data_IF_355298682926
#
_entry.id   IF_355298682926
#
_cell.length_a   1.000
_cell.length_b   1.000
_cell.length_c   1.000
_cell.angle_alpha   90.00
_cell.angle_beta   90.00
_cell.angle_gamma   90.00
#
_symmetry.space_group_name_H-M   'P 1'
#
loop_
_entity.id
_entity.type
_entity.pdbx_description
1 polymer ?
#
# COMPACT_ATOMS: atom_id res chain seq x y z
N UNK A 1 -15.57 -23.52 -27.72
CA UNK A 1 -15.26 -22.24 -26.53
C UNK A 1 -14.28 -21.94 -25.89
N UNK A 2 -13.11 -21.62 -25.56
CA UNK A 2 -12.40 -21.98 -24.75
C UNK A 2 -12.35 -21.82 -23.38
N UNK A 3 -12.02 -22.79 -22.94
CA UNK A 3 -11.81 -22.47 -21.22
C UNK A 3 -10.79 -21.75 -20.68
N UNK A 4 -11.31 -20.96 -20.69
CA UNK A 4 -10.47 -19.69 -19.75
C UNK A 4 -9.77 -20.23 -18.23
N UNK A 5 -8.62 -20.96 -18.32
CA UNK A 5 -7.96 -21.30 -16.83
C UNK A 5 -7.85 -20.28 -16.23
N UNK A 6 -7.99 -19.98 -14.73
CA UNK A 6 -7.70 -19.38 -14.07
C UNK A 6 -6.03 -18.70 -13.85
N UNK A 7 -5.96 -17.77 -14.43
CA UNK A 7 -4.58 -17.24 -14.60
C UNK A 7 -4.07 -17.18 -13.38
N UNK A 8 -2.75 -17.90 -12.83
CA UNK A 8 -1.90 -18.49 -11.90
C UNK A 8 -1.23 -17.53 -12.19
N UNK A 9 -1.11 -16.77 -12.46
CA UNK A 9 -0.20 -15.18 -12.38
C UNK A 9 -0.07 -15.19 -10.87
N UNK A 10 0.83 -15.28 -9.76
CA UNK A 10 0.89 -14.82 -7.99
C UNK A 10 1.74 -13.37 -8.82
N UNK A 11 0.39 -12.42 -8.93
CA UNK A 11 1.22 -10.89 -9.28
C UNK A 11 2.35 -10.66 -8.04
N UNK A 12 3.35 -9.87 -8.37
CA UNK A 12 4.60 -8.69 -7.08
C UNK A 12 3.65 -8.82 -6.62
N UNK A 13 4.06 -8.20 -5.31
CA UNK A 13 2.82 -8.20 -4.18
C UNK A 13 3.64 -6.40 -3.48
N UNK A 14 3.06 -5.54 -5.09
CA UNK A 14 3.98 -4.02 -4.73
C UNK A 14 3.19 -3.49 -4.02
N UNK A 15 2.18 -3.69 -3.06
CA UNK A 15 1.58 -3.47 -2.14
C UNK A 15 2.29 -3.49 -0.55
N UNK A 16 2.90 -4.36 -0.70
CA UNK A 16 3.72 -4.97 0.76
C UNK A 16 4.89 -4.25 0.25
N UNK A 17 6.07 -4.63 -0.81
CA UNK A 17 6.83 -3.53 -1.16
C UNK A 17 6.55 -1.94 -0.64
N UNK A 18 5.77 -1.39 -1.18
CA UNK A 18 5.49 0.16 -1.16
C UNK A 18 5.08 0.55 0.19
N UNK A 19 4.65 -0.36 0.98
CA UNK A 19 4.09 -0.59 2.77
C UNK A 19 5.68 0.11 4.06
N UNK A 20 6.40 -1.75 2.94
CA UNK A 20 7.95 -1.47 3.36
C UNK A 20 8.74 -0.54 3.40
N UNK A 21 9.13 -0.17 2.02
CA UNK A 21 9.69 0.85 1.65
C UNK A 21 9.17 2.29 2.49
N UNK A 22 7.71 2.53 2.24
CA UNK A 22 7.59 3.82 3.03
C UNK A 22 7.19 4.03 4.45
N UNK A 23 7.36 3.13 5.23
CA UNK A 23 6.76 2.75 6.46
C UNK A 23 8.16 1.91 7.55
N UNK A 24 8.70 0.80 7.01
CA UNK A 24 9.41 -0.13 7.60
C UNK A 24 8.76 -1.10 8.38
N UNK A 25 7.28 -1.09 8.00
CA UNK A 25 6.61 -2.19 8.65
C UNK A 25 6.14 -3.88 7.25
N UNK A 26 6.77 -4.49 7.64
CA UNK A 26 6.50 -5.74 6.61
C UNK A 26 5.77 -6.81 7.14
N UNK A 27 4.91 -6.51 6.15
CA UNK A 27 3.66 -7.29 6.45
C UNK A 27 3.99 -8.85 6.26
N UNK A 28 3.15 -9.85 6.44
CA UNK A 28 3.29 -10.89 6.13
C UNK A 28 2.94 -11.40 4.43
N UNK A 29 3.48 -12.92 3.95
CA UNK A 29 3.49 -12.98 2.84
C UNK A 29 1.94 -12.86 2.47
N UNK A 30 1.58 -12.29 0.92
CA UNK A 30 0.34 -12.67 0.62
C UNK A 30 0.07 -13.81 0.87
N UNK A 31 0.73 -14.65 -0.12
CA UNK A 31 0.32 -16.16 -0.48
C UNK A 31 0.21 -16.94 0.27
N UNK A 32 0.43 -17.04 1.94
CA UNK A 32 0.10 -17.62 2.79
C UNK A 32 -0.83 -17.28 3.85
N UNK A 33 -1.35 -16.11 3.72
CA UNK A 33 -2.55 -15.27 4.01
C UNK A 33 -3.31 -16.69 5.21
N UNK A 34 -3.98 -17.30 4.05
CA UNK A 34 -4.99 -18.59 4.12
C UNK A 34 -4.68 -19.74 4.84
N UNK A 35 -3.34 -19.88 4.98
CA UNK A 35 -2.71 -21.32 5.37
C UNK A 35 -3.47 -21.75 6.30
N UNK A 36 -3.27 -20.98 7.61
CA UNK A 36 -3.74 -21.07 8.95
C UNK A 36 -5.47 -21.65 9.23
N UNK A 37 -6.17 -20.37 8.13
CA UNK A 37 -7.15 -20.10 8.24
C UNK A 37 -8.28 -21.17 7.14
N UNK A 38 -7.48 -22.61 7.89
CA UNK A 38 -8.92 -23.45 6.55
C UNK A 38 -9.15 -24.44 7.38
N UNK A 39 -10.60 -24.85 6.85
CA UNK A 39 -11.39 -25.76 7.90
C UNK A 39 -11.17 -27.22 7.44
N UNK A 40 -12.66 -28.23 7.52
CA UNK A 40 -12.36 -29.70 6.84
C UNK A 40 -12.61 -29.60 6.09
N UNK A 41 -11.55 -31.21 4.89
CA UNK A 41 -11.38 -31.62 3.71
C UNK A 41 -10.28 -30.24 2.83
N UNK A 42 -9.74 -29.54 3.49
CA UNK A 42 -8.79 -28.09 2.76
C UNK A 42 -9.83 -27.15 2.71
N UNK A 43 -10.98 -27.14 2.72
CA UNK A 43 -11.93 -25.80 2.73
C UNK A 43 -11.21 -24.34 3.46
N UNK A 44 -10.93 -23.16 2.93
CA UNK A 44 -10.60 -21.77 3.09
C UNK A 44 -11.92 -21.39 3.77
N UNK A 45 -11.07 -20.34 4.92
CA UNK A 45 -12.38 -19.68 5.62
C UNK A 45 -13.58 -20.22 5.89
N UNK A 46 -13.77 -21.61 6.41
CA UNK A 46 -14.87 -22.20 6.39
C UNK A 46 -14.52 -23.46 6.98
N UNK A 47 -15.84 -24.19 7.85
CA UNK A 47 -16.05 -25.82 8.02
C UNK A 47 -17.30 -25.73 7.04
N UNK A 48 -17.44 -26.81 6.46
CA UNK A 48 -18.77 -27.29 6.20
C UNK A 48 -19.25 -28.74 6.32
N UNK A 49 -20.60 -28.64 7.18
CA UNK A 49 -21.81 -30.03 7.38
C UNK A 49 -22.75 -30.08 6.17
N UNK A 50 -22.82 -31.31 6.24
CA UNK A 50 -23.57 -31.57 4.93
C UNK A 50 -24.21 -33.15 5.01
N UNK A 51 -25.59 -32.39 5.83
CA UNK A 51 -26.47 -33.54 6.45
C UNK A 51 -27.68 -33.68 5.73
N UNK A 52 -27.88 -35.14 5.81
CA UNK A 52 -28.94 -35.52 5.05
C UNK A 52 -30.01 -35.33 6.86
N UNK A 53 -31.54 -34.70 6.37
CA UNK A 53 -32.66 -33.97 6.99
C UNK A 53 -34.30 -35.67 6.75
N UNK A 54 -34.48 -35.28 8.17
CA UNK A 54 -34.94 -37.00 8.29
C UNK A 54 -36.68 -37.05 7.80
N UNK A 55 -36.95 -35.80 6.72
CA UNK A 55 -38.21 -35.87 6.26
C UNK A 55 -38.32 -34.57 5.29
N UNK A 56 -38.85 -34.27 4.37
CA UNK A 56 -38.75 -33.48 3.19
C UNK A 56 -39.68 -32.30 3.75
N UNK A 57 -39.32 -30.87 3.49
CA UNK A 57 -40.02 -29.62 4.07
C UNK A 57 -40.80 -28.90 2.71
N UNK A 58 -41.74 -29.55 2.51
CA UNK A 58 -42.23 -28.90 1.12
C UNK A 58 -42.93 -27.25 1.26
N UNK A 59 -41.96 -26.47 0.79
CA UNK A 59 -41.59 -25.43 0.39
C UNK A 59 -41.98 -24.42 -0.68
N UNK A 60 -43.17 -23.39 -0.05
CA UNK A 60 -43.96 -22.76 -1.75
C UNK A 60 -42.95 -21.28 -1.50
N UNK A 61 -43.31 -21.24 -2.87
CA UNK A 61 -42.53 -19.93 -3.35
C UNK A 61 -43.28 -18.54 -2.80
N UNK A 62 -44.05 -18.73 -1.65
CA UNK A 62 -44.47 -17.75 -0.84
C UNK A 62 -44.54 -17.29 0.65
N UNK A 63 -43.61 -18.63 0.92
CA UNK A 63 -42.84 -19.23 2.52
C UNK A 63 -41.76 -18.00 3.07
N UNK A 64 -41.49 -16.81 2.49
CA UNK A 64 -40.61 -16.04 2.46
C UNK A 64 -40.25 -16.40 3.89
N UNK A 65 -40.99 -16.40 5.25
CA UNK A 65 -40.67 -16.90 6.40
C UNK A 65 -39.66 -17.48 7.10
N UNK A 66 -40.34 -18.88 6.02
CA UNK A 66 -39.00 -20.40 6.13
C UNK A 66 -37.77 -19.87 5.89
N UNK A 67 -37.50 -19.07 4.71
CA UNK A 67 -36.31 -18.88 4.70
C UNK A 67 -35.48 -18.09 5.40
N UNK A 68 -36.27 -17.39 6.38
CA UNK A 68 -35.30 -16.56 7.16
C UNK A 68 -35.20 -17.77 8.61
N UNK A 69 -35.72 -18.32 8.90
CA UNK A 69 -36.14 -19.26 10.19
C UNK A 69 -35.04 -20.56 9.78
N UNK A 70 -34.78 -20.93 8.21
CA UNK A 70 -34.30 -22.01 7.98
C UNK A 70 -32.39 -21.59 7.30
N UNK A 71 -31.92 -20.36 6.48
CA UNK A 71 -31.38 -20.45 5.44
C UNK A 71 -30.92 -18.81 5.74
N UNK A 72 -29.56 -19.02 5.62
CA UNK A 72 -28.67 -17.76 5.71
C UNK A 72 -27.87 -17.53 6.96
N UNK A 73 -27.93 -16.21 7.39
CA UNK A 73 -26.86 -15.67 8.18
C UNK A 73 -27.49 -16.47 9.99
N UNK A 74 -26.76 -16.63 10.77
CA UNK A 74 -27.01 -16.75 11.93
C UNK A 74 -28.47 -17.71 12.58
N UNK A 75 -28.64 -18.53 11.97
CA UNK A 75 -29.09 -19.97 12.29
C UNK A 75 -29.08 -20.68 12.99
N UNK A 76 -30.03 -20.79 14.16
CA UNK A 76 -29.72 -22.00 14.85
C UNK A 76 -28.06 -21.75 15.64
N UNK A 77 -27.33 -21.05 15.62
CA UNK A 77 -25.62 -20.99 16.18
C UNK A 77 -25.09 -21.44 15.06
N UNK A 78 -25.79 -21.52 14.13
CA UNK A 78 -24.72 -21.71 13.02
C UNK A 78 -24.45 -20.31 12.14
N UNK A 79 -23.32 -20.10 11.30
CA UNK A 79 -22.79 -19.04 11.31
C UNK A 79 -23.69 -18.97 9.84
N UNK A 80 -23.45 -19.75 8.92
CA UNK A 80 -24.77 -19.89 7.75
C UNK A 80 -25.03 -21.22 7.46
N UNK A 81 -26.35 -21.30 6.82
CA UNK A 81 -26.87 -22.45 6.60
C UNK A 81 -27.67 -22.32 5.25
N UNK A 82 -27.69 -23.33 4.12
CA UNK A 82 -28.06 -23.45 2.63
C UNK A 82 -28.83 -24.93 3.05
N UNK A 83 -29.62 -24.35 3.06
CA UNK A 83 -30.84 -26.11 2.58
C UNK A 83 -30.96 -26.31 0.71
N UNK A 84 -31.21 -27.75 0.63
CA UNK A 84 -31.31 -27.81 -0.66
C UNK A 84 -32.01 -29.42 -0.59
N UNK A 85 -32.31 -29.86 -2.10
CA UNK A 85 -32.76 -30.92 -2.41
C UNK A 85 -31.62 -32.03 -3.24
N UNK A 86 -31.91 -33.01 -3.39
CA UNK A 86 -31.48 -34.15 -4.64
C UNK A 86 -32.42 -35.07 -4.80
N UNK A 87 -32.08 -34.72 -6.15
CA UNK A 87 -33.35 -35.75 -7.29
C UNK A 87 -32.97 -37.34 -6.16
N UNK A 88 -33.87 -37.84 -5.97
CA UNK A 88 -34.07 -39.43 -5.81
C UNK A 88 -33.86 -39.95 -4.25
N UNK A 89 -34.82 -40.91 -3.92
CA UNK A 89 -34.92 -41.62 -2.58
C UNK A 89 -36.46 -41.92 -2.24
N UNK A 90 -36.75 -42.73 -1.34
CA UNK A 90 -38.11 -43.06 -1.38
C UNK A 90 -39.56 -42.08 -1.71
N UNK A 91 -38.89 -40.85 -1.42
CA UNK A 91 -40.34 -39.95 -1.40
C UNK A 91 -40.20 -39.09 -2.76
N UNK A 92 -38.72 -39.54 -3.90
CA UNK A 92 -38.52 -39.13 -5.25
C UNK A 92 -37.41 -37.74 -4.72
N UNK A 93 -37.62 -36.94 -3.51
CA UNK A 93 -35.91 -36.25 -2.86
C UNK A 93 -35.68 -36.64 -2.16
N UNK A 94 -34.91 -36.22 -1.70
CA UNK A 94 -33.86 -35.71 -0.40
C UNK A 94 -33.48 -34.73 0.37
N UNK A 95 -33.90 -34.27 1.16
CA UNK A 95 -33.71 -33.27 2.26
C UNK A 95 -32.34 -33.16 3.05
N UNK A 96 -31.50 -32.07 2.43
CA UNK A 96 -30.19 -32.08 3.14
C UNK A 96 -30.21 -30.67 3.32
N UNK A 97 -29.63 -30.49 4.67
CA UNK A 97 -28.78 -28.54 5.13
C UNK A 97 -27.37 -28.84 4.80
N UNK A 98 -26.91 -27.32 4.37
CA UNK A 98 -25.44 -27.21 4.23
C UNK A 98 -25.13 -26.66 5.37
N UNK A 99 -24.42 -26.19 6.90
CA UNK A 99 -24.29 -25.69 7.43
C UNK A 99 -22.93 -25.38 7.54
N UNK A 100 -22.50 -24.06 7.66
CA UNK A 100 -21.31 -23.39 7.50
C UNK A 100 -20.78 -22.80 8.61
N UNK A 101 -19.70 -23.19 9.80
CA UNK A 101 -18.72 -22.62 10.39
C UNK A 101 -17.91 -21.74 9.66
N UNK A 102 -18.35 -20.34 10.17
CA UNK A 102 -17.13 -19.24 9.33
C UNK A 102 -15.53 -19.05 10.16
N UNK A 103 -14.21 -19.35 9.77
CA UNK A 103 -12.85 -19.10 10.36
C UNK A 103 -12.82 -17.99 9.54
N UNK A 104 -12.64 -16.80 10.59
CA UNK A 104 -11.70 -15.64 10.16
C UNK A 104 -11.88 -14.56 11.27
N UNK A 105 -11.81 -13.11 10.98
CA UNK A 105 -11.74 -11.84 11.93
C UNK A 105 -13.44 -11.43 11.62
N UNK A 106 -14.21 -11.82 12.88
CA UNK A 106 -15.73 -11.30 12.89
C UNK A 106 -15.87 -10.60 13.59
N UNK A 107 -17.06 -9.62 13.26
CA UNK A 107 -17.04 -8.25 14.02
C UNK A 107 -17.85 -8.78 14.91
N UNK A 108 -18.14 -8.26 16.50
CA UNK A 108 -18.53 -8.97 17.54
C UNK A 108 -20.12 -9.05 17.68
N UNK A 109 -21.15 -8.12 16.44
CA UNK A 109 -22.33 -8.66 16.56
C UNK A 109 -22.47 -8.27 14.90
N UNK A 110 -23.28 -9.15 14.32
CA UNK A 110 -23.67 -9.40 12.92
C UNK A 110 -22.96 -10.28 11.88
N UNK A 111 -23.63 -9.97 10.62
CA UNK A 111 -22.81 -10.24 8.96
C UNK A 111 -21.67 -9.79 8.99
N UNK A 112 -20.55 -11.29 8.52
CA UNK A 112 -19.18 -10.18 8.28
C UNK A 112 -19.64 -8.51 7.09
N UNK A 113 -19.04 -7.61 7.67
CA UNK A 113 -19.09 -6.69 6.88
C UNK A 113 -17.62 -5.67 6.66
N UNK A 114 -17.63 -5.20 5.50
CA UNK A 114 -16.17 -4.40 6.10
C UNK A 114 -15.75 -3.64 7.33
N UNK A 115 -14.75 -2.85 6.95
CA UNK A 115 -14.15 -2.34 8.34
C UNK A 115 -13.04 -3.64 8.80
N UNK A 116 -12.31 -2.75 9.97
CA UNK A 116 -11.02 -3.17 10.27
C UNK A 116 -11.11 -4.46 11.94
N UNK A 117 -10.91 -5.34 11.72
CA UNK A 117 -11.05 -6.51 12.89
C UNK A 117 -9.63 -6.65 13.34
N UNK A 118 -9.33 -6.71 14.86
CA UNK A 118 -8.21 -7.34 15.26
C UNK A 118 -7.85 -8.44 15.32
N UNK A 119 -7.01 -9.00 14.72
CA UNK A 119 -7.32 -11.07 14.62
C UNK A 119 -6.76 -11.41 15.72
N UNK A 120 -6.90 -12.98 16.24
CA UNK A 120 -6.49 -13.28 17.24
C UNK A 120 -6.41 -15.59 16.71
N UNK A 121 -6.21 -16.03 17.77
CA UNK A 121 -6.28 -17.37 18.11
C UNK A 121 -7.83 -17.52 18.11
N UNK A 122 -8.47 -18.63 17.47
CA UNK A 122 -9.61 -18.96 17.69
C UNK A 122 -9.94 -20.11 17.42
N UNK A 123 -10.44 -20.37 18.71
CA UNK A 123 -10.35 -21.94 19.18
C UNK A 123 -12.04 -22.77 18.43
N UNK A 124 -12.18 -23.83 17.76
CA UNK A 124 -13.23 -24.31 17.65
C UNK A 124 -14.03 -25.00 18.67
N UNK A 125 -15.32 -24.76 19.69
CA UNK A 125 -16.07 -25.22 20.07
C UNK A 125 -16.49 -27.16 19.70
N UNK A 126 -16.09 -27.25 18.34
CA UNK A 126 -16.74 -28.20 17.75
C UNK A 126 -15.76 -29.13 17.11
N UNK A 127 -14.73 -29.66 17.78
CA UNK A 127 -13.40 -30.80 17.54
C UNK A 127 -13.80 -31.57 17.13
N UNK A 128 -14.95 -32.59 16.71
CA UNK A 128 -14.72 -33.74 16.09
C UNK A 128 -16.15 -33.89 15.00
N UNK A 129 -15.57 -34.42 14.02
CA UNK A 129 -16.70 -34.68 13.02
C UNK A 129 -16.84 -35.85 13.16
N UNK A 130 -18.22 -36.35 12.80
CA UNK A 130 -18.92 -37.97 12.99
C UNK A 130 -18.97 -38.42 11.64
N UNK A 131 -18.92 -39.59 11.54
CA UNK A 131 -19.60 -40.60 10.18
C UNK A 131 -20.33 -40.36 9.26
N UNK A 132 -21.25 -39.53 10.12
CA UNK A 132 -22.74 -38.95 9.37
C UNK A 132 -22.63 -37.22 9.28
N UNK A 133 -21.51 -36.87 9.27
CA UNK A 133 -20.88 -35.48 8.86
C UNK A 133 -21.42 -34.60 9.65
N UNK A 134 -21.64 -34.96 11.16
CA UNK A 134 -22.27 -33.55 11.85
C UNK A 134 -21.10 -33.60 13.39
N UNK A 135 -20.68 -32.43 13.43
CA UNK A 135 -19.84 -31.87 14.27
C UNK A 135 -20.39 -31.88 15.72
N UNK A 136 -19.58 -32.37 16.70
CA UNK A 136 -20.10 -32.41 18.13
C UNK A 136 -18.90 -31.47 18.68
N UNK A 137 -19.58 -30.95 20.01
CA UNK A 137 -18.57 -30.47 20.87
C UNK A 137 -17.61 -30.76 21.50
N UNK A 138 -16.51 -30.39 21.69
CA UNK A 138 -15.22 -31.04 21.71
C UNK A 138 -14.18 -30.08 22.42
N UNK A 139 -13.48 -30.21 23.78
CA UNK A 139 -12.19 -29.62 24.12
C UNK A 139 -10.80 -29.57 23.44
N UNK A 140 -10.86 -30.33 22.38
CA UNK A 140 -9.74 -30.79 21.27
C UNK A 140 -10.12 -30.07 20.16
N UNK A 141 -10.99 -28.77 19.76
CA UNK A 141 -11.20 -28.26 18.72
C UNK A 141 -10.27 -27.86 17.80
N UNK A 142 -10.22 -27.83 16.37
CA UNK A 142 -9.04 -27.21 15.62
C UNK A 142 -8.82 -25.72 16.20
N UNK A 143 -7.78 -24.97 16.16
CA UNK A 143 -7.38 -23.97 16.54
C UNK A 143 -7.17 -22.99 14.94
N UNK A 144 -7.68 -21.74 14.83
CA UNK A 144 -7.15 -21.11 13.54
C UNK A 144 -6.55 -19.94 14.54
N UNK A 145 -5.77 -19.15 13.45
CA UNK A 145 -5.06 -18.24 13.46
C UNK A 145 -5.03 -17.20 12.13
N UNK A 146 -5.71 -15.08 12.94
CA UNK A 146 -5.90 -14.81 11.64
C UNK A 146 -4.78 -13.54 11.96
N UNK A 147 -3.97 -13.49 12.93
CA UNK A 147 -2.61 -12.50 12.58
C UNK A 147 -2.61 -12.63 11.50
N UNK A 148 -2.04 -13.13 10.89
CA UNK A 148 -1.39 -13.04 9.69
C UNK A 148 -2.37 -12.26 8.75
N UNK A 149 -3.37 -12.84 8.40
CA UNK A 149 -4.47 -12.02 7.26
C UNK A 149 -4.47 -10.13 7.93
N UNK A 150 -4.95 -10.42 9.05
CA UNK A 150 -4.82 -8.91 9.77
C UNK A 150 -4.09 -7.91 9.54
N UNK A 151 -2.95 -8.36 10.18
CA UNK A 151 -1.92 -8.09 9.97
C UNK A 151 -1.47 -7.29 8.34
N UNK A 152 -1.74 -8.37 7.49
CA UNK A 152 -1.37 -7.93 5.94
C UNK A 152 -2.71 -6.24 5.68
N UNK A 153 -3.92 -7.42 6.11
CA UNK A 153 -4.93 -6.60 5.44
C UNK A 153 -5.56 -5.13 6.37
N UNK A 154 -4.93 -4.67 7.85
CA UNK A 154 -5.08 -3.56 8.53
C UNK A 154 -4.11 -3.15 9.16
N UNK A 155 -2.79 -3.62 9.33
CA UNK A 155 -1.71 -3.43 9.65
C UNK A 155 -0.58 -2.33 8.88
N UNK A 156 -1.08 -2.80 7.36
CA UNK A 156 -0.30 -1.93 6.44
C UNK A 156 -0.95 -0.61 6.12
N UNK A 157 -2.08 -0.35 6.30
CA UNK A 157 -2.64 0.84 6.34
C UNK A 157 -2.94 1.86 7.74
N UNK A 158 -2.93 1.19 8.83
CA UNK A 158 -2.35 1.75 10.01
C UNK A 158 -0.91 2.25 9.79
N UNK A 159 0.21 1.25 9.72
CA UNK A 159 1.38 1.87 9.25
C UNK A 159 1.31 2.63 8.49
N UNK A 160 0.66 3.55 7.60
CA UNK A 160 0.36 4.69 6.63
C UNK A 160 0.08 5.53 6.91
N UNK A 161 -1.18 5.40 7.92
CA UNK A 161 -1.63 6.35 9.41
C UNK A 161 -0.49 7.20 9.75
N UNK A 162 0.35 6.40 10.85
CA UNK A 162 1.30 6.58 11.16
C UNK A 162 2.55 7.55 11.13
N UNK A 163 2.77 6.79 9.62
CA UNK A 163 3.75 7.91 9.11
C UNK A 163 3.41 8.87 8.64
N UNK A 164 1.81 9.20 8.28
CA UNK A 164 1.33 11.12 8.02
C UNK A 164 0.95 11.50 9.25
N UNK A 165 0.55 10.93 10.49
CA UNK A 165 -0.14 11.49 11.64
C UNK A 165 0.30 11.64 12.47
N UNK A 166 1.29 10.67 13.25
CA UNK A 166 2.15 11.08 13.77
C UNK A 166 3.71 11.73 14.04
N UNK A 167 4.16 12.39 14.85
CA UNK A 167 5.51 12.94 14.85
C UNK A 167 6.67 11.87 14.88
N UNK A 168 6.64 11.17 15.36
CA UNK A 168 7.66 10.00 15.35
C UNK A 168 7.52 9.17 14.25
N UNK A 169 6.42 9.05 13.47
CA UNK A 169 5.70 8.46 12.26
C UNK A 169 5.89 7.13 12.80
N UNK A 170 6.39 6.01 11.59
CA UNK A 170 6.49 4.30 11.97
C UNK A 170 7.01 4.18 12.98
N UNK A 171 8.12 4.60 13.59
CA UNK A 171 8.80 4.73 14.61
C UNK A 171 7.95 3.36 16.18
N UNK A 172 8.47 2.61 16.73
CA UNK A 172 7.85 1.87 17.02
C UNK A 172 6.61 1.18 17.25
N UNK A 173 6.01 1.44 15.62
CA UNK A 173 4.32 0.98 15.43
C UNK A 173 4.35 -0.49 15.52
N UNK A 174 3.36 -0.92 15.54
CA UNK A 174 3.38 -3.04 15.67
C UNK A 174 1.66 -2.44 15.68
N UNK A 175 1.25 -4.09 14.95
CA UNK A 175 -0.44 -4.07 14.92
C UNK A 175 -0.41 -5.74 14.98
N UNK A 176 -1.72 -6.31 15.61
CA UNK A 176 -2.11 -7.65 15.46
C UNK A 176 -0.54 -8.47 15.94
N UNK A 177 0.00 -8.01 17.37
CA UNK A 177 0.59 -9.00 17.96
C UNK A 177 2.09 -9.02 17.20
N UNK A 178 2.37 -8.13 15.77
CA UNK A 178 3.73 -8.17 15.36
C UNK A 178 4.82 -7.34 16.20
N UNK A 179 5.67 -7.43 16.24
CA UNK A 179 7.26 -6.85 17.10
C UNK A 179 6.85 -5.48 16.34
N UNK A 180 7.26 -4.27 17.16
CA UNK A 180 7.35 -3.11 16.79
C UNK A 180 8.29 -2.62 16.52
N UNK A 181 8.24 -1.69 15.22
CA UNK A 181 9.29 -1.52 14.16
C UNK A 181 10.81 -1.11 14.90
N UNK A 182 11.68 -1.11 14.27
CA UNK A 182 12.63 -1.08 15.47
C UNK A 182 13.42 0.81 14.31
N UNK A 183 14.14 1.65 14.91
CA UNK A 183 14.63 2.39 15.02
C UNK A 183 15.27 2.69 13.63
N UNK A 184 15.81 1.62 13.24
CA UNK A 184 16.37 1.38 11.78
C UNK A 184 15.58 1.14 10.54
N UNK A 185 14.53 0.81 10.45
CA UNK A 185 13.38 0.41 9.72
C UNK A 185 12.43 1.62 9.81
N UNK A 186 11.97 2.27 10.96
CA UNK A 186 10.74 3.48 10.67
C UNK A 186 11.17 4.62 9.97
N UNK A 187 10.45 4.68 9.75
CA UNK A 187 10.11 6.49 8.56
C UNK A 187 9.58 7.20 9.73
N UNK A 188 10.16 7.96 9.40
CA UNK A 188 9.59 9.86 9.75
C UNK A 188 9.60 10.97 9.01
N UNK A 189 8.38 11.34 8.24
CA UNK A 189 8.49 12.41 7.02
C UNK A 189 9.60 13.46 7.81
N UNK A 190 8.83 14.01 8.84
CA UNK A 190 9.97 15.34 9.80
C UNK A 190 11.72 15.56 9.35
N UNK A 191 12.11 14.16 9.30
CA UNK A 191 13.69 14.15 9.37
C UNK A 191 14.38 14.64 8.20
N UNK A 192 13.36 14.75 7.21
CA UNK A 192 13.74 15.35 5.79
C UNK A 192 13.56 16.70 5.81
N UNK A 193 12.89 17.33 6.89
CA UNK A 193 12.99 18.69 7.09
C UNK A 193 13.73 19.18 7.99
N UNK A 194 14.20 18.55 8.72
CA UNK A 194 15.41 18.49 10.04
C UNK A 194 16.83 18.53 9.20
N UNK A 195 17.03 17.42 8.33
CA UNK A 195 18.18 17.53 7.76
C UNK A 195 18.13 18.35 6.43
N UNK A 196 17.21 19.21 6.09
CA UNK A 196 17.25 20.11 5.06
C UNK A 196 17.90 21.47 5.62
N UNK A 197 16.73 21.62 7.29
CA UNK A 197 17.38 22.70 7.93
C UNK A 197 18.85 22.69 8.55
N UNK A 198 19.32 21.69 8.80
CA UNK A 198 20.22 21.66 8.88
C UNK A 198 21.73 22.20 7.75
N UNK A 199 21.35 21.66 6.33
CA UNK A 199 22.07 22.11 5.23
C UNK A 199 21.41 23.52 5.13
N UNK A 200 20.92 24.01 5.30
CA UNK A 200 20.26 25.45 5.24
C UNK A 200 20.94 26.25 6.28
N UNK A 201 21.07 25.35 7.33
CA UNK A 201 22.09 26.70 8.78
C UNK A 201 23.47 26.48 7.98
N UNK A 202 23.79 25.24 7.34
CA UNK A 202 25.61 25.14 6.83
C UNK A 202 25.67 26.21 6.04
N UNK A 203 25.14 26.14 4.88
CA UNK A 203 25.21 27.51 3.60
C UNK A 203 24.88 28.77 4.06
N UNK A 204 23.76 29.12 5.11
CA UNK A 204 23.58 30.32 5.75
C UNK A 204 25.34 31.00 6.72
N UNK A 205 25.36 29.71 6.98
CA UNK A 205 27.15 30.04 7.45
C UNK A 205 28.15 30.45 6.68
N UNK A 206 28.13 29.89 5.85
CA UNK A 206 29.15 30.58 4.11
C UNK A 206 29.00 31.55 3.91
N UNK A 207 27.18 31.95 3.37
CA UNK A 207 27.02 33.27 2.90
C UNK A 207 27.15 34.08 4.14
N UNK A 208 27.08 34.41 5.21
CA UNK A 208 26.87 35.20 5.89
C UNK A 208 28.61 35.46 6.16
N UNK A 209 29.27 34.04 6.78
CA UNK A 209 30.61 34.19 6.68
C UNK A 209 31.86 34.70 5.50
N UNK A 210 31.06 34.89 4.55
CA UNK A 210 31.60 35.88 3.01
C UNK A 210 30.85 36.85 3.12
N UNK A 211 30.33 37.44 3.41
CA UNK A 211 29.63 38.56 3.52
C UNK A 211 30.78 39.59 4.73
N UNK A 212 30.86 38.96 5.66
CA UNK A 212 31.48 39.38 6.48
C UNK A 212 32.93 39.50 6.05
N UNK A 213 33.77 38.10 5.38
CA UNK A 213 34.89 39.12 5.15
C UNK A 213 35.06 39.66 3.53
N UNK A 214 33.83 40.10 3.28
CA UNK A 214 33.71 41.18 2.20
C UNK A 214 33.79 42.26 2.76
N UNK A 215 32.80 42.51 3.93
CA UNK A 215 33.10 43.67 4.66
C UNK A 215 34.99 44.33 5.50
N UNK A 216 35.05 42.71 5.58
CA UNK A 216 36.78 43.00 6.09
C UNK A 216 37.79 43.41 5.19
N UNK A 217 37.29 42.72 3.68
CA UNK A 217 38.26 42.87 2.73
C UNK A 217 38.12 44.74 2.44
N UNK A 218 36.98 45.13 2.49
CA UNK A 218 36.01 46.72 2.14
C UNK A 218 37.21 47.32 2.97
N UNK A 219 37.98 47.14 4.49
CA UNK A 219 38.37 48.12 5.29
C UNK A 219 39.85 47.76 5.38
N UNK A 220 39.94 46.51 5.17
CA UNK A 220 41.78 46.48 4.82
C UNK A 220 42.65 46.74 3.48
N UNK A 221 41.58 47.36 2.57
CA UNK A 221 41.62 47.78 1.23
C UNK A 221 41.24 46.49 0.29
N UNK A 222 41.22 47.08 -0.83
CA UNK A 222 40.80 46.20 -2.43
C UNK A 222 42.06 45.83 -3.08
N UNK A 223 43.35 46.16 -2.61
CA UNK A 223 44.72 45.75 -3.23
C UNK A 223 45.39 45.30 -1.91
N UNK A 224 46.56 44.44 -2.16
CA UNK A 224 47.31 44.47 -1.01
C UNK A 224 48.14 45.83 -0.52
N UNK A 225 48.19 46.00 0.72
CA UNK A 225 49.38 47.09 1.63
C UNK A 225 48.13 48.27 1.32
N UNK A 226 47.09 48.32 0.68
CA UNK A 226 46.10 49.52 0.72
C UNK A 226 45.63 50.21 1.83
N UNK A 227 45.61 49.87 2.45
CA UNK A 227 45.06 49.95 4.18
C UNK A 227 46.28 50.83 5.10
N UNK A 228 47.13 50.06 4.94
CA UNK A 228 48.36 50.04 5.68
C UNK A 228 49.60 48.82 5.31
N UNK A 229 50.74 49.68 5.47
CA UNK A 229 52.36 48.95 4.62
C UNK A 229 52.83 48.25 4.87
N UNK A 230 53.32 47.22 5.13
CA UNK A 230 54.08 45.96 5.24
C UNK A 230 54.23 44.29 5.53
N UNK A 231 55.17 43.84 5.18
CA UNK A 231 55.04 42.17 4.84
C UNK A 231 53.71 41.40 5.74
N UNK A 232 53.87 41.62 7.41
CA UNK A 232 52.48 41.41 8.07
C UNK A 232 51.01 41.94 7.57
N UNK A 233 51.20 42.96 7.08
CA UNK A 233 49.71 43.61 6.76
C UNK A 233 49.57 42.69 5.14
N UNK A 234 50.53 42.35 4.45
CA UNK A 234 50.07 41.64 3.09
C UNK A 234 49.48 40.18 3.36
N UNK A 235 50.26 39.23 4.08
CA UNK A 235 49.95 38.29 4.68
C UNK A 235 48.49 38.36 5.33
N UNK A 236 48.45 38.86 6.06
CA UNK A 236 46.91 38.90 6.74
C UNK A 236 46.21 39.46 6.01
N UNK A 237 45.95 40.35 4.67
CA UNK A 237 44.82 40.30 3.73
C UNK A 237 45.19 39.09 3.02
N UNK A 238 45.87 38.11 2.84
CA UNK A 238 46.06 37.13 1.85
C UNK A 238 45.31 36.19 2.28
N UNK A 239 45.17 35.80 3.97
CA UNK A 239 44.60 34.90 4.58
C UNK A 239 42.84 35.66 4.75
N UNK A 240 42.79 36.40 4.65
CA UNK A 240 41.70 37.01 4.72
C UNK A 240 40.87 36.85 3.61
N UNK A 241 41.48 37.18 1.97
CA UNK A 241 41.29 36.91 0.89
C UNK A 241 40.92 35.23 0.08
N UNK A 242 42.20 34.61 0.97
CA UNK A 242 41.84 33.09 0.83
C UNK A 242 40.45 32.52 1.56
N UNK A 243 40.02 33.30 2.94
CA UNK A 243 39.12 32.49 3.83
C UNK A 243 37.54 33.50 3.28
N UNK A 244 37.92 34.20 2.38
CA UNK A 244 36.41 35.02 1.43
C UNK A 244 36.36 33.85 0.77
N UNK A 245 37.74 33.59 -0.39
CA UNK A 245 37.43 32.69 -1.59
C UNK A 245 36.77 31.27 -1.18
N UNK A 246 37.17 30.75 -0.37
CA UNK A 246 36.47 29.44 0.18
C UNK A 246 35.21 29.27 0.91
N UNK A 247 35.06 30.38 1.68
CA UNK A 247 33.21 30.75 2.12
C UNK A 247 32.15 30.64 0.61
N UNK A 248 32.92 31.82 -0.50
CA UNK A 248 32.14 32.19 -1.38
C UNK A 248 32.25 30.53 -2.11
N UNK A 249 33.05 29.74 -2.32
CA UNK A 249 33.06 28.48 -3.03
C UNK A 249 31.75 27.68 -2.15
N UNK A 250 32.05 27.35 -1.23
CA UNK A 250 31.22 26.52 -0.18
C UNK A 250 29.69 27.41 -0.27
N UNK A 251 29.70 28.11 -0.28
CA UNK A 251 28.30 29.04 -0.55
C UNK A 251 27.22 29.05 -1.97
N UNK A 252 28.14 29.05 -3.01
CA UNK A 252 27.82 28.83 -4.32
C UNK A 252 27.72 27.10 -4.95
N UNK A 253 28.85 26.18 -4.06
CA UNK A 253 28.36 24.84 -4.13
C UNK A 253 26.78 24.35 -3.52
N UNK A 254 26.78 25.23 -2.65
CA UNK A 254 25.65 24.49 -1.88
C UNK A 254 23.85 25.84 -2.46
N UNK A 255 24.81 26.31 -3.08
CA UNK A 255 23.47 27.35 -4.36
C UNK A 255 22.94 28.10 -2.53
N UNK A 256 23.39 28.49 -1.99
CA UNK A 256 23.11 28.95 -0.41
C UNK A 256 22.44 30.56 -0.66
N UNK A 257 21.47 30.64 0.11
CA UNK A 257 20.06 32.10 -0.07
C UNK A 257 20.65 32.55 1.81
N UNK A 258 20.28 33.90 1.95
CA UNK A 258 20.07 33.97 3.33
C UNK A 258 19.38 32.78 4.27
N UNK A 259 18.30 32.10 3.75
CA UNK A 259 17.32 31.40 4.23
C UNK A 259 17.68 29.86 3.77
N UNK A 260 18.15 29.55 2.80
CA UNK A 260 17.92 28.02 1.88
C UNK A 260 18.86 27.83 1.27
N UNK A 261 19.04 26.53 0.69
CA UNK A 261 20.08 25.84 0.17
C UNK A 261 19.59 24.92 -0.43
N UNK A 262 20.49 24.72 -1.98
CA UNK A 262 19.75 23.30 -2.88
C UNK A 262 19.76 22.04 -2.23
N UNK A 263 20.63 21.20 -1.40
CA UNK A 263 20.37 20.04 -0.60
C UNK A 263 19.36 20.01 0.40
N UNK A 264 18.93 21.27 0.82
CA UNK A 264 17.54 21.60 1.65
C UNK A 264 16.27 21.60 0.53
N UNK A 265 16.62 22.05 -0.38
CA UNK A 265 15.17 22.49 -1.02
C UNK A 265 15.09 20.51 -1.66
N UNK A 266 16.33 20.41 -2.19
CA UNK A 266 16.02 18.46 -2.70
C UNK A 266 16.02 18.05 -1.46
N UNK A 267 15.99 17.66 -0.40
CA UNK A 267 15.67 16.74 0.59
C UNK A 267 13.41 17.71 0.80
N UNK A 268 13.54 18.29 0.94
CA UNK A 268 12.35 18.56 1.48
C UNK A 268 11.16 18.04 0.14
N UNK A 269 11.64 18.51 -0.66
CA UNK A 269 11.10 18.13 -2.08
C UNK A 269 10.82 16.11 -2.55
N UNK A 270 11.99 15.90 -2.10
CA UNK A 270 12.14 14.10 -1.96
C UNK A 270 10.66 14.13 -0.66
N UNK A 271 10.81 14.58 0.66
CA UNK A 271 10.21 14.39 1.81
C UNK A 271 8.59 14.51 1.42
N UNK A 272 8.43 15.30 0.67
CA UNK A 272 6.93 15.49 0.02
C UNK A 272 6.44 15.13 -0.90
N UNK A 273 7.58 14.21 -2.07
CA UNK A 273 6.77 13.02 -3.01
C UNK A 273 6.37 11.82 -2.31
N UNK A 274 7.48 11.82 -0.90
CA UNK A 274 6.85 10.56 -0.25
C UNK A 274 5.54 10.63 0.25
N UNK A 275 5.44 11.96 1.24
CA UNK A 275 4.04 12.25 1.58
C UNK A 275 3.14 11.74 1.03
N UNK A 276 3.31 12.49 -0.30
CA UNK A 276 1.65 12.41 -1.59
C UNK A 276 1.87 11.33 -1.63
N UNK A 277 2.67 10.53 -1.66
CA UNK A 277 2.12 9.39 -2.53
C UNK A 277 1.76 8.10 -1.38
N UNK A 278 2.63 8.38 -0.18
CA UNK A 278 2.18 7.56 1.06
C UNK A 278 0.27 8.29 1.50
N UNK A 279 0.34 9.01 1.13
CA UNK A 279 -1.51 10.10 1.48
C UNK A 279 -2.47 8.85 0.13
N UNK A 280 -1.81 9.15 -0.92
CA UNK A 280 -2.01 8.30 -2.00
C UNK A 280 -2.88 6.95 -2.03
N UNK A 281 -1.77 6.19 -1.27
CA UNK A 281 -1.77 5.00 -0.90
C UNK A 281 -2.85 4.78 0.22
N UNK A 282 -2.81 5.45 1.71
CA UNK A 282 -3.81 5.89 2.45
C UNK A 282 -5.04 5.80 2.27
N UNK A 283 -5.42 6.87 1.62
CA UNK A 283 -6.74 6.91 0.73
C UNK A 283 -7.39 5.53 0.11
N UNK A 284 -6.24 4.57 -0.78
CA UNK A 284 -7.17 3.90 -1.63
C UNK A 284 -6.95 2.24 -0.55
N UNK A 285 -6.38 2.36 0.30
CA UNK A 285 -6.71 1.72 1.76
C UNK A 285 -8.03 1.82 2.54
N UNK A 286 -7.73 3.28 2.93
CA UNK A 286 -9.26 3.39 3.33
C UNK A 286 -10.37 3.08 3.14
N UNK A 287 -10.38 3.41 1.82
CA UNK A 287 -12.06 2.72 1.02
C UNK A 287 -11.94 1.16 0.92
N UNK A 288 -10.35 0.65 0.97
CA UNK A 288 -10.94 -0.82 0.59
C UNK A 288 -10.97 -1.90 2.15
N UNK A 289 -10.32 -0.88 2.74
CA UNK A 289 -10.53 -1.53 4.01
C UNK A 289 -11.93 -1.63 4.92
N UNK A 290 -12.71 -0.59 4.35
CA UNK A 290 -13.89 -0.46 4.95
C UNK A 290 -14.77 -1.06 3.98
N UNK A 291 -14.67 -1.67 2.59
CA UNK A 291 -15.67 -2.41 2.12
C UNK A 291 -15.44 -3.65 1.43
N UNK A 292 -14.34 -3.39 1.10
CA UNK A 292 -12.96 -5.16 0.72
C UNK A 292 -12.32 -5.47 1.39
N UNK A 293 -11.60 -4.96 2.64
CA UNK A 293 -10.66 -5.86 3.30
C UNK A 293 -10.94 -6.97 3.69
N UNK A 294 -12.28 -7.17 4.48
CA UNK A 294 -12.73 -8.47 5.13
C UNK A 294 -12.95 -9.11 4.43
N UNK A 295 -12.11 -10.58 3.94
CA UNK A 295 -12.16 -12.12 3.41
C UNK A 295 -13.86 -12.56 3.99
N UNK A 296 -14.11 -12.88 4.66
CA UNK A 296 -15.09 -12.97 5.35
C UNK A 296 -16.47 -12.67 4.64
N UNK A 297 -16.52 -11.30 4.16
CA UNK A 297 -17.39 -10.77 3.71
C UNK A 297 -17.62 -11.30 1.98
N UNK A 298 -16.76 -11.59 1.25
CA UNK A 298 -16.44 -11.97 0.14
C UNK A 298 -17.30 -13.82 0.25
N UNK A 299 -16.95 -14.16 1.06
CA UNK A 299 -17.31 -15.77 0.94
C UNK A 299 -18.96 -15.74 1.49
N UNK A 300 -19.40 -14.80 2.51
CA UNK A 300 -20.71 -14.61 2.91
C UNK A 300 -21.79 -14.24 2.14
N UNK A 301 -21.14 -13.18 1.05
CA UNK A 301 -21.71 -12.75 -0.23
C UNK A 301 -21.66 -14.05 -0.95
N UNK A 302 -20.70 -14.46 -1.22
CA UNK A 302 -21.12 -15.77 -2.18
C UNK A 302 -21.84 -16.53 -1.83
N UNK A 303 -21.97 -17.42 -0.59
CA UNK A 303 -22.74 -18.20 0.04
C UNK A 303 -24.74 -17.58 -0.05
N UNK A 304 -24.80 -16.50 0.28
CA UNK A 304 -25.55 -15.35 -0.03
C UNK A 304 -26.36 -16.14 -1.73
N UNK A 305 -25.70 -15.04 -2.71
CA UNK A 305 -25.53 -16.16 -4.17
C UNK A 305 -25.83 -17.20 -4.40
N UNK A 306 -25.60 -18.34 -3.82
CA UNK A 306 -25.68 -19.46 -4.22
C UNK A 306 -27.50 -19.99 -3.38
N UNK A 307 -27.54 -19.36 -1.92
CA UNK A 307 -28.90 -19.37 -1.05
C UNK A 307 -29.73 -18.71 -2.11
N UNK A 308 -29.67 -17.81 -2.25
CA UNK A 308 -30.50 -17.06 -3.19
C UNK A 308 -30.92 -17.66 -4.30
N UNK A 309 -30.11 -18.40 -5.42
CA UNK A 309 -30.18 -19.73 -6.44
C UNK A 309 -30.69 -20.99 -6.33
N UNK A 310 -30.62 -21.53 -5.35
CA UNK A 310 -30.81 -22.91 -4.25
C UNK A 310 -32.25 -22.55 -4.13
N UNK A 311 -32.67 -21.14 -3.68
CA UNK A 311 -34.28 -20.79 -3.15
C UNK A 311 -35.14 -20.88 -4.63
N UNK A 312 -34.82 -20.31 -5.99
CA UNK A 312 -35.51 -20.16 -7.04
C UNK A 312 -35.02 -21.56 -7.92
N UNK A 313 -33.96 -22.37 -7.98
CA UNK A 313 -33.49 -23.42 -8.50
C UNK A 313 -33.75 -25.00 -8.11
N UNK A 314 -33.77 -24.78 -6.92
CA UNK A 314 -34.02 -26.09 -6.29
C UNK A 314 -35.21 -26.12 -4.98
N UNK A 315 -35.28 -25.20 -3.96
CA UNK A 315 -36.51 -25.55 -3.05
C UNK A 315 -37.57 -25.10 -3.58
N UNK A 316 -38.06 -24.59 -4.59
CA UNK A 316 -39.51 -24.02 -5.13
C UNK A 316 -39.64 -24.85 -5.96
N UNK A 317 -38.74 -25.71 -6.72
CA UNK A 317 -38.42 -26.38 -8.03
C UNK A 317 -39.07 -27.87 -7.26
N UNK A 318 -39.63 -28.39 -6.64
CA UNK A 318 -40.32 -29.38 -6.15
C UNK A 318 -41.89 -29.41 -6.07
N UNK A 319 -42.36 -30.25 -7.23
CA UNK A 319 -43.78 -31.06 -7.37
C UNK A 319 -44.45 -31.30 -6.19
N UNK A 320 -45.43 -31.49 -5.17
CA UNK A 320 -45.75 -32.35 -4.11
C UNK A 320 -46.94 -32.82 -4.04
N UNK A 321 -47.14 -34.27 -4.73
CA UNK A 321 -48.39 -34.84 -4.77
C UNK A 321 -48.44 -36.10 -3.38
N UNK A 322 -49.73 -35.69 -3.38
CA UNK A 322 -50.32 -36.92 -2.12
C UNK A 322 -50.56 -38.41 -2.82
N UNK A 323 -50.41 -39.28 -2.40
CA UNK A 323 -50.84 -40.39 -2.61
C UNK A 323 -51.34 -41.12 -1.88
N UNK A 324 -53.24 -41.44 -1.97
CA UNK A 324 -53.91 -42.10 -1.07
C UNK A 324 -53.60 -43.27 -1.11
N UNK A 325 -54.12 -43.92 0.16
CA UNK A 325 -53.88 -45.24 0.84
C UNK A 325 -54.46 -46.04 0.15
N UNK A 326 -54.40 -47.09 -0.24
CA UNK A 326 -55.07 -48.42 -0.76
C UNK A 326 -55.60 -49.21 -0.13
N UNK A 327 -56.89 -49.69 0.53
CA UNK A 327 -57.38 -50.40 1.60
C UNK A 327 -57.87 -51.67 1.04
N UNK A 328 -56.98 -52.68 1.39
CA UNK A 328 -57.47 -53.86 0.36
C UNK A 328 -57.70 -55.29 1.51
N UNK A 329 -58.54 -56.32 0.97
CA UNK A 329 -58.77 -57.11 1.78
C UNK A 329 -57.65 -57.84 2.18
N UNK A 330 -56.68 -57.82 1.88
CA UNK A 330 -55.68 -58.65 2.59
C UNK A 330 -53.91 -57.79 2.53
N UNK A 331 -54.40 -56.64 2.94
CA UNK A 331 -53.28 -55.24 4.26
C UNK A 331 -54.28 -54.06 3.34
N UNK A 332 -53.37 -52.84 4.53
CA UNK A 332 -53.55 -51.39 3.70
C UNK A 332 -52.22 -50.71 3.67
N UNK A 333 -52.45 -49.82 2.55
CA UNK A 333 -50.73 -49.24 2.40
C UNK A 333 -51.20 -47.88 2.83
N UNK A 334 -50.63 -47.51 3.93
CA UNK A 334 -51.24 -45.82 4.11
C UNK A 334 -50.61 -45.00 2.59
N UNK A 335 -51.09 -44.18 2.99
CA UNK A 335 -51.11 -43.06 2.22
C UNK A 335 -49.83 -42.23 2.26
N UNK A 336 -49.03 -42.02 1.24
CA UNK A 336 -47.78 -40.78 1.31
C UNK A 336 -47.67 -39.48 0.84
N UNK A 337 -46.66 -38.72 0.38
CA UNK A 337 -46.56 -37.68 -0.42
C UNK A 337 -45.24 -38.42 -1.21
N UNK A 338 -45.19 -37.37 -2.23
CA UNK A 338 -43.98 -38.01 -3.50
C UNK A 338 -43.92 -36.41 -3.84
N UNK A 339 -42.32 -36.51 -4.18
CA UNK A 339 -41.94 -35.31 -4.20
C UNK A 339 -41.03 -35.37 -5.52
N UNK A 340 -41.82 -34.89 -6.41
CA UNK A 340 -40.99 -34.50 -7.94
C UNK A 340 -40.31 -33.37 -8.81
N UNK A 341 -39.33 -33.47 -8.68
CA UNK A 341 -38.08 -32.51 -9.05
C UNK A 341 -38.87 -32.06 -10.67
N UNK A 342 -39.11 -30.35 -10.79
CA UNK A 342 -39.27 -29.85 -12.03
C UNK A 342 -38.37 -30.01 -13.10
N UNK A 343 -38.40 -29.35 -14.39
CA UNK A 343 -37.18 -29.71 -15.44
C UNK A 343 -36.28 -28.34 -15.13
N UNK A 344 -36.56 -27.18 -14.19
CA UNK A 344 -35.65 -26.36 -13.87
C UNK A 344 -35.18 -26.75 -12.32
N UNK A 345 -35.46 -27.62 -12.07
CA UNK A 345 -34.43 -28.31 -10.41
C UNK A 345 -33.12 -28.58 -11.13
N UNK A 346 -32.51 -28.07 -10.00
CA UNK A 346 -30.93 -28.49 -9.76
C UNK A 346 -30.28 -28.69 -8.25
N UNK A 347 -29.12 -29.36 -7.84
CA UNK A 347 -28.57 -29.68 -6.75
C UNK A 347 -27.62 -28.77 -6.90
N UNK A 348 -26.95 -28.06 -7.69
CA UNK A 348 -25.63 -27.54 -7.90
C UNK A 348 -25.51 -26.28 -6.67
N UNK A 349 -24.41 -25.90 -6.64
CA UNK A 349 -24.21 -24.68 -5.93
C UNK A 349 -23.58 -23.58 -7.27
N UNK A 350 -24.63 -22.68 -7.52
CA UNK A 350 -24.78 -21.43 -8.37
C UNK A 350 -24.37 -20.38 -8.14
N UNK A 351 -23.63 -19.56 -8.39
CA UNK A 351 -23.23 -18.07 -8.16
C UNK A 351 -24.35 -16.79 -8.64
N UNK A 352 -24.50 -15.92 -8.48
CA UNK A 352 -24.72 -15.01 -9.43
C UNK A 352 -25.15 -14.69 -10.70
N UNK A 353 -23.40 -15.23 -10.98
CA UNK A 353 -22.97 -15.29 -12.63
C UNK A 353 -23.70 -16.28 -13.08
N UNK A 354 -24.14 -17.41 -12.49
CA UNK A 354 -24.74 -19.08 -13.25
C UNK A 354 -23.25 -19.79 -12.97
N UNK A 355 -22.13 -19.48 -12.24
CA UNK A 355 -20.91 -20.17 -12.53
C UNK A 355 -21.26 -21.22 -11.14
N UNK A 356 -21.75 -22.71 -11.95
CA UNK A 356 -21.57 -23.70 -10.68
C UNK A 356 -20.36 -24.04 -10.57
N UNK A 357 -20.41 -24.51 -9.07
CA UNK A 357 -19.09 -24.74 -8.15
C UNK A 357 -19.15 -26.71 -7.92
N UNK A 358 -20.35 -27.08 -8.67
CA UNK A 358 -20.42 -28.60 -8.62
C UNK A 358 -21.55 -28.90 -7.27
N UNK A 359 -22.54 -30.21 -6.99
CA UNK A 359 -23.36 -30.79 -6.26
C UNK A 359 -23.21 -30.43 -4.84
N UNK A 360 -24.04 -29.50 -4.38
CA UNK A 360 -24.59 -28.73 -2.95
C UNK A 360 -24.34 -30.57 -1.81
N UNK A 361 -24.10 -31.50 -2.24
CA UNK A 361 -23.68 -32.38 -1.12
C UNK A 361 -21.69 -33.07 -1.25
N UNK A 362 -21.15 -32.52 -2.51
CA UNK A 362 -19.93 -32.57 -2.17
C UNK A 362 -19.13 -31.41 -0.88
N UNK A 363 -18.14 -31.89 -0.76
CA UNK A 363 -17.13 -30.93 0.38
C UNK A 363 -16.38 -30.41 -0.76
N UNK A 364 -16.33 -30.96 -2.16
CA UNK A 364 -15.32 -30.16 -3.36
C UNK A 364 -15.84 -29.31 -3.53
N UNK A 365 -17.10 -28.94 -3.48
CA UNK A 365 -17.87 -28.50 -4.35
C UNK A 365 -18.11 -26.81 -3.34
N UNK A 366 -17.79 -27.27 -1.60
CA UNK A 366 -17.38 -26.23 -0.95
C UNK A 366 -16.22 -25.58 -1.12
N UNK A 367 -15.36 -26.65 -1.37
CA UNK A 367 -13.64 -25.63 -1.58
C UNK A 367 -13.58 -24.74 -2.77
N UNK A 368 -14.45 -25.19 -3.64
CA UNK A 368 -14.01 -24.62 -5.01
C UNK A 368 -14.82 -23.01 -4.92
N UNK A 369 -16.05 -23.23 -4.22
CA UNK A 369 -16.56 -22.45 -3.23
C UNK A 369 -15.48 -21.37 -1.99
N UNK A 370 -14.85 -22.14 -1.30
CA UNK A 370 -13.76 -21.02 -0.52
C UNK A 370 -12.80 -20.65 -0.99
N UNK A 371 -12.07 -21.40 -2.03
CA UNK A 371 -11.25 -20.90 -3.73
C UNK A 371 -11.92 -19.67 -3.83
N UNK A 372 -12.34 -19.60 -4.82
CA UNK A 372 -13.70 -19.09 -5.20
C UNK A 372 -13.59 -17.19 -4.44
N UNK A 373 -14.14 -17.65 -3.29
CA UNK A 373 -14.06 -15.99 -2.34
C UNK A 373 -12.89 -15.76 -1.70
N UNK A 374 -11.86 -16.25 -1.83
CA UNK A 374 -10.57 -16.02 -1.50
C UNK A 374 -9.87 -15.59 -3.09
N UNK A 375 -9.74 -15.75 -4.61
CA UNK A 375 -9.88 -15.38 -5.64
C UNK A 375 -10.91 -13.97 -5.85
N UNK A 376 -11.60 -13.89 -5.25
CA UNK A 376 -12.39 -12.24 -5.19
C UNK A 376 -12.04 -11.14 -4.74
N UNK A 377 -11.32 -11.53 -2.82
CA UNK A 377 -10.71 -11.00 -2.09
C UNK A 377 -9.49 -10.51 -2.56
N UNK A 378 -8.71 -11.69 -3.27
CA UNK A 378 -7.12 -11.40 -4.00
C UNK A 378 -7.46 -10.38 -5.09
N UNK A 379 -8.54 -10.58 -5.87
CA UNK A 379 -8.53 -9.51 -7.43
C UNK A 379 -8.91 -8.16 -6.18
N UNK A 380 -9.68 -7.87 -5.46
CA UNK A 380 -9.99 -6.95 -5.01
C UNK A 380 -8.41 -6.08 -4.24
N UNK A 381 -7.76 -6.84 -3.85
CA UNK A 381 -6.40 -6.18 -3.57
C UNK A 381 -5.87 -5.98 -4.72
N UNK A 382 -5.61 -6.74 -5.70
CA UNK A 382 -5.01 -6.51 -7.01
C UNK A 382 -5.61 -4.96 -7.23
N UNK A 383 -6.48 -4.76 -7.74
CA UNK A 383 -6.97 -3.56 -8.26
C UNK A 383 -7.48 -2.54 -6.99
N UNK A 384 -6.84 -2.54 -5.74
CA UNK A 384 -7.60 -1.39 -5.07
C UNK A 384 -5.95 -1.12 -4.32
N UNK A 385 -5.22 -2.05 -4.33
CA UNK A 385 -3.66 -2.05 -3.74
C UNK A 385 -2.52 -2.25 -4.32
N UNK A 386 -2.21 -3.22 -5.28
CA UNK A 386 -1.35 -3.81 -5.97
C UNK A 386 -1.27 -2.44 -7.17
N UNK A 387 -2.16 -2.65 -7.56
CA UNK A 387 -1.87 -1.47 -8.91
C UNK A 387 -1.91 -0.08 -8.55
N UNK A 388 -2.47 0.44 -7.74
CA UNK A 388 -2.16 1.91 -6.96
C UNK A 388 -0.50 1.80 -6.36
N UNK A 389 -0.54 0.87 -5.55
CA UNK A 389 1.32 0.94 -4.96
C UNK A 389 2.56 0.69 -6.12
N UNK A 390 1.98 0.03 -7.13
CA UNK A 390 2.85 0.26 -8.66
C UNK A 390 3.25 1.56 -8.78
N UNK A 391 2.46 2.41 -8.70
CA UNK A 391 1.92 3.62 -9.62
C UNK A 391 2.43 4.58 -8.71
N UNK A 392 2.02 4.56 -7.14
CA UNK A 392 3.28 5.38 -6.12
C UNK A 392 4.70 4.57 -6.30
N UNK A 393 5.35 3.92 -6.21
CA UNK A 393 6.65 3.41 -6.19
C UNK A 393 7.25 4.12 -7.60
N UNK A 394 6.56 3.84 -9.20
CA UNK A 394 6.93 4.41 -10.27
C UNK A 394 7.06 5.91 -9.78
N UNK A 395 6.08 6.67 -9.28
CA UNK A 395 6.03 8.17 -9.06
C UNK A 395 6.87 8.66 -8.33
N UNK A 396 7.37 8.00 -7.23
CA UNK A 396 8.39 7.89 -6.01
C UNK A 396 9.53 8.19 -6.76
N UNK A 397 9.81 6.87 -7.60
CA UNK A 397 11.25 6.65 -8.00
C UNK A 397 11.46 7.75 -9.09
N UNK A 398 10.26 7.75 -10.03
CA UNK A 398 10.59 9.30 -10.79
C UNK A 398 11.23 10.68 -9.94
N UNK A 399 10.84 10.94 -8.88
CA UNK A 399 10.86 12.49 -8.01
C UNK A 399 11.93 12.09 -6.90
N UNK A 400 12.56 10.94 -6.84
CA UNK A 400 13.94 10.70 -6.48
C UNK A 400 15.33 10.36 -7.31
N UNK A 401 14.67 10.43 -8.51
CA UNK A 401 15.94 10.43 -9.50
C UNK A 401 16.79 11.34 -10.25
N UNK A 402 17.62 10.98 -10.07
CA UNK A 402 18.66 12.00 -10.39
C UNK A 402 18.59 13.16 -11.09
N UNK A 403 17.58 13.27 -11.76
CA UNK A 403 17.17 14.20 -12.89
C UNK A 403 16.56 15.36 -11.56
N UNK A 404 16.17 14.75 -10.30
CA UNK A 404 14.79 15.70 -10.16
C UNK A 404 15.30 15.73 -8.26
N UNK A 405 16.57 14.89 -7.77
CA UNK A 405 16.90 15.01 -6.72
C UNK A 405 18.61 14.68 -6.55
N UNK A 406 18.71 15.72 -6.74
CA UNK A 406 20.61 16.31 -6.98
C UNK A 406 20.86 17.15 -5.15
N UNK A 407 21.28 16.69 -4.41
CA UNK A 407 22.73 17.47 -3.01
C UNK A 407 23.14 18.16 -3.52
N UNK A 408 23.73 18.38 -4.60
CA UNK A 408 24.83 18.91 -5.51
C UNK A 408 26.09 18.62 -5.11
N UNK A 409 27.33 19.24 -5.27
CA UNK A 409 28.70 18.59 -4.72
C UNK A 409 29.05 19.75 -3.97
N UNK A 410 29.71 19.29 -2.70
CA UNK A 410 30.57 20.41 -1.53
C UNK A 410 32.12 20.26 -1.89
N UNK A 411 32.91 21.20 -2.09
CA UNK A 411 34.14 20.85 -2.89
C UNK A 411 35.11 21.72 -2.34
N UNK A 412 36.30 21.82 -1.35
CA UNK A 412 37.44 23.07 -0.91
C UNK A 412 37.91 22.77 -2.31
N UNK A 413 37.81 23.92 -3.27
CA UNK A 413 38.38 24.21 -4.49
C UNK A 413 39.96 24.85 -4.02
N UNK A 414 40.62 24.34 -4.43
CA UNK A 414 41.69 24.05 -4.14
C UNK A 414 42.62 23.84 -2.71
N UNK A 415 43.79 22.83 -2.25
CA UNK A 415 44.40 22.57 -1.20
C UNK A 415 45.53 22.91 -1.82
N UNK A 416 45.74 23.80 -2.72
CA UNK A 416 46.91 24.41 -3.22
C UNK A 416 47.26 25.07 -2.20
N UNK A 417 48.57 25.10 -1.57
CA UNK A 417 49.11 25.82 -0.58
C UNK A 417 48.83 27.29 -0.72
N UNK A 418 48.35 28.27 0.04
CA UNK A 418 48.43 29.88 -0.03
C UNK A 418 49.60 30.65 -0.34
N UNK A 419 50.67 29.76 -1.12
CA UNK A 419 51.76 30.48 -1.85
C UNK A 419 51.49 30.33 -3.16
N UNK A 420 50.74 29.12 -3.51
CA UNK A 420 50.47 28.81 -5.33
C UNK A 420 49.58 29.38 -5.31
N UNK A 421 47.99 29.67 -4.24
CA UNK A 421 46.89 30.42 -4.73
C UNK A 421 47.59 31.62 -4.71
N UNK A 422 48.43 32.44 -4.03
CA UNK A 422 49.01 33.57 -4.10
C UNK A 422 50.22 34.16 -5.44
N UNK A 423 50.15 33.30 -6.00
CA UNK A 423 50.77 32.93 -7.39
C UNK A 423 49.78 33.42 -8.78
N UNK A 424 49.38 32.33 -8.52
CA UNK A 424 47.97 32.54 -9.27
C UNK A 424 46.78 33.68 -9.34
N UNK A 425 46.74 34.55 -8.46
CA UNK A 425 46.31 35.79 -8.10
C UNK A 425 46.84 36.70 -8.90
N UNK A 426 48.29 36.57 -8.26
CA UNK A 426 49.49 37.83 -8.82
C UNK A 426 49.18 37.96 -10.01
N UNK A 427 49.42 36.08 -11.01
CA UNK A 427 48.96 36.25 -12.37
C UNK A 427 47.81 36.57 -12.62
N UNK A 428 46.84 36.72 -12.27
CA UNK A 428 45.64 37.04 -12.75
C UNK A 428 45.56 38.42 -12.72
N UNK A 429 45.93 38.89 -11.22
CA UNK A 429 45.93 40.04 -11.74
C UNK A 429 47.02 40.92 -12.12
N UNK A 430 47.98 40.93 -12.33
CA UNK A 430 49.18 41.04 -13.52
C UNK A 430 48.51 41.36 -14.95
N UNK A 431 47.75 40.35 -15.13
CA UNK A 431 47.03 40.07 -16.68
C UNK A 431 45.78 41.08 -16.72
N UNK A 432 45.16 41.19 -15.94
CA UNK A 432 44.04 41.80 -16.12
C UNK A 432 44.23 43.30 -15.70
N UNK A 433 45.66 43.79 -15.32
CA UNK A 433 46.04 45.35 -15.15
C UNK A 433 46.69 45.53 -16.67
N UNK A 434 47.36 44.19 -16.89
CA UNK A 434 47.95 44.66 -18.52
C UNK A 434 46.89 44.75 -19.49
N UNK A 435 45.68 44.18 -19.47
CA UNK A 435 44.58 43.96 -20.09
C UNK A 435 43.89 45.76 -20.10
N UNK A 436 43.29 46.06 -18.86
CA UNK A 436 43.21 47.49 -18.60
C UNK A 436 43.99 48.88 -18.94
N UNK A 437 45.46 48.42 -18.64
CA UNK A 437 46.15 49.12 -19.11
C UNK A 437 46.34 49.38 -20.88
N UNK A 438 46.33 48.28 -21.30
CA UNK A 438 46.04 47.93 -23.01
C UNK A 438 45.02 48.34 -23.53
N UNK A 439 43.63 48.49 -23.13
CA UNK A 439 42.57 48.82 -23.27
C UNK A 439 42.80 50.68 -23.20
N UNK A 440 42.98 50.87 -22.28
CA UNK A 440 43.22 52.59 -22.05
C UNK A 440 44.08 53.27 -22.88
N UNK A 441 45.60 52.77 -23.02
CA UNK A 441 46.27 52.99 -23.91
C UNK A 441 45.57 53.20 -25.51
N UNK A 442 45.11 51.88 -25.53
CA UNK A 442 44.30 52.15 -27.09
C UNK A 442 43.46 53.25 -27.27
N UNK A 443 42.66 53.26 -26.16
CA UNK A 443 41.60 54.71 -26.31
C UNK A 443 42.43 56.05 -26.25
N UNK A 444 43.74 56.28 -25.40
CA UNK A 444 44.08 57.22 -25.60
C UNK A 444 44.94 57.56 -27.00
N UNK A 445 45.09 56.34 -27.83
CA UNK A 445 45.99 56.86 -29.42
C UNK A 445 44.87 56.67 -30.38
N UNK A 446 43.71 56.32 -29.64
CA UNK A 446 42.32 56.39 -30.88
C UNK A 446 41.93 58.10 -31.07
N UNK A 447 41.80 58.63 -29.51
CA UNK A 447 41.72 60.01 -29.12
C UNK A 447 42.61 61.05 -29.58
N UNK A 448 44.01 60.52 -29.76
CA UNK A 448 44.61 61.78 -30.04
C UNK A 448 44.53 61.45 -31.97
N UNK A 449 44.43 59.96 -32.51
CA UNK A 449 44.22 60.29 -34.16
C UNK A 449 43.03 60.65 -34.40
N UNK A 450 41.60 60.74 -33.83
CA UNK A 450 40.74 61.63 -34.17
C UNK A 450 40.93 63.29 -33.82
N UNK A 451 42.15 63.43 -32.52
CA UNK A 451 42.28 64.79 -32.48
C UNK A 451 43.28 64.84 -33.99
N UNK A 452 44.69 64.58 -33.90
CA UNK A 452 45.17 64.87 -35.37
C UNK A 452 44.32 64.98 -36.74
N UNK A 453 43.44 63.90 -36.97
CA UNK A 453 42.78 64.11 -38.51
C UNK A 453 41.95 65.67 -38.45
N UNK A 454 41.39 65.94 -37.21
CA UNK A 454 40.60 67.07 -36.83
C UNK A 454 41.13 68.36 -37.33
N UNK A 455 42.41 68.63 -36.81
CA UNK A 455 43.30 69.64 -36.72
C UNK A 455 44.24 69.44 -38.06
N UNK A 456 44.04 68.35 -39.18
CA UNK A 456 44.55 68.22 -40.47
C UNK A 456 43.34 68.69 -41.65
N UNK A 457 41.72 68.41 -40.90
CA UNK A 457 41.27 68.82 -41.80
C UNK A 457 41.14 70.33 -41.82
N UNK A 458 41.35 71.02 -40.50
CA UNK A 458 41.00 72.15 -40.37
C UNK A 458 42.20 72.99 -41.19
N UNK A 459 43.52 72.50 -41.48
CA UNK A 459 44.20 72.71 -42.21
C UNK A 459 44.12 72.62 -43.65
N UNK A 460 43.59 71.99 -43.70
CA UNK A 460 43.12 71.82 -45.72
C UNK A 460 41.92 72.35 -45.99
N UNK A 461 41.02 72.97 -44.78
CA UNK A 461 40.19 74.62 -45.58
C UNK A 461 41.06 75.68 -45.58
#
# INVERSE_FOLDING_TARGET
MAEEKPDKTEYDDYWAKAITLFTGYEPPPRSSLFDEITGNHGIKQMRVEVTKQGSVESVTGHEYDWMVDNAGWDIQNTDFVIPFYTAGGYEGVTYYKARFTLIGAKIADGKPVGGEVVGGEIKSAYGKELEDGHFKPSDDGPVWNTLALTQYSYGTGHALHDLLEKENGTLGYSWGGADPIDITKGVRLQSFDMVAESFDRVARFFYNSKNTMDEWLARVGTEQNDAWLGQAAGVFWDLIHELRRRYDHYADDMEATATTSKPGNALRSAGAALKKEAEYLRDKWDYWSLYEGNPLRWLVDLLSEIADNSWYNNLTQVDADYIPGVYSAYGSTPGHWTYTPTSDFTSDAIDRNKKSHGPMTELDTWKNVGDEAVARWEKSVKEKLIDPAETALRNLATAWGTSHFDLGSISTKSDKGLEESFKEDKTEKEKKDAEDKAAKDKADADAKYEKDKKDAEEKAA
#
